data_IF_997770110894
#
_entry.id   IF_997770110894
#
_cell.length_a   1.000
_cell.length_b   1.000
_cell.length_c   1.000
_cell.angle_alpha   90.00
_cell.angle_beta   90.00
_cell.angle_gamma   90.00
#
_symmetry.space_group_name_H-M   'P 1'
#
loop_
_entity.id
_entity.type
_entity.pdbx_description
1 polymer ?
#
# COMPACT_ATOMS: atom_id res chain seq x y z
N UNK A 1 3.88 5.85 0.93
CA UNK A 1 2.46 5.42 1.00
C UNK A 1 1.73 5.08 2.27
N UNK A 2 1.99 3.98 2.97
CA UNK A 2 1.67 3.09 4.10
C UNK A 2 1.63 4.46 5.19
N UNK A 3 2.50 5.27 5.80
CA UNK A 3 2.71 6.36 6.27
C UNK A 3 1.45 7.92 5.58
N UNK A 4 1.75 8.03 4.55
CA UNK A 4 0.95 8.98 4.06
C UNK A 4 -0.62 8.43 4.06
N UNK A 5 -0.99 7.50 4.19
CA UNK A 5 -2.38 6.96 4.05
C UNK A 5 -2.60 7.14 5.75
N UNK A 6 -1.73 6.70 6.30
CA UNK A 6 -2.03 6.50 7.91
C UNK A 6 -2.45 7.77 8.57
N UNK A 7 -1.20 8.59 7.87
CA UNK A 7 -1.75 10.58 8.20
C UNK A 7 -3.00 11.02 7.79
N UNK A 8 -3.18 10.62 6.74
CA UNK A 8 -4.81 11.27 5.97
C UNK A 8 -5.53 10.35 6.67
N UNK A 9 -5.97 9.28 7.23
CA UNK A 9 -6.84 8.45 8.37
C UNK A 9 -6.85 8.72 9.23
N UNK A 10 -5.54 9.26 10.34
CA UNK A 10 -5.82 9.56 11.75
C UNK A 10 -6.19 11.32 11.39
N UNK A 11 -5.95 11.96 10.87
CA UNK A 11 -6.54 13.46 10.35
C UNK A 11 -8.29 13.47 10.31
N UNK A 12 -8.93 12.51 9.55
CA UNK A 12 -10.04 12.22 9.04
C UNK A 12 -10.36 11.58 10.32
N UNK A 13 -9.93 11.24 11.44
CA UNK A 13 -10.00 10.41 12.90
C UNK A 13 -11.07 9.30 12.60
N UNK A 14 -10.05 8.76 11.00
CA UNK A 14 -10.81 7.08 10.38
C UNK A 14 -9.49 6.24 11.66
N UNK A 15 -10.30 5.12 11.66
CA UNK A 15 -9.49 4.05 12.54
C UNK A 15 -9.10 3.35 11.68
N UNK A 16 -7.64 2.15 11.83
CA UNK A 16 -7.55 1.88 10.89
C UNK A 16 -6.91 -0.10 11.52
N UNK A 17 -7.63 -0.66 10.97
CA UNK A 17 -7.47 -2.40 10.81
C UNK A 17 -6.49 -2.85 10.00
N UNK A 18 -5.38 -3.45 10.43
CA UNK A 18 -4.22 -3.71 8.91
C UNK A 18 -4.19 -5.52 9.62
N UNK A 19 -4.45 -5.99 8.12
CA UNK A 19 -3.77 -7.50 8.22
C UNK A 19 -2.97 -8.17 6.96
N UNK A 20 -2.07 -8.74 7.16
CA UNK A 20 -0.89 -9.10 6.13
C UNK A 20 -1.17 -10.45 5.56
N UNK A 21 -1.15 -10.36 4.37
CA UNK A 21 -1.20 -11.76 3.62
C UNK A 21 0.22 -12.50 2.85
N UNK A 22 0.82 -11.33 2.76
CA UNK A 22 2.23 -11.46 2.26
C UNK A 22 3.12 -11.87 2.81
N UNK A 23 4.39 -13.00 2.93
CA UNK A 23 4.85 -13.34 3.35
C UNK A 23 5.00 -12.80 5.36
N UNK A 24 4.94 -14.04 6.29
CA UNK A 24 4.87 -14.16 7.65
C UNK A 24 5.11 -12.92 8.48
N UNK A 25 6.42 -12.95 8.11
CA UNK A 25 7.42 -11.43 8.93
C UNK A 25 7.24 -10.29 8.64
N UNK A 26 7.74 -10.24 7.29
CA UNK A 26 7.50 -8.98 6.90
C UNK A 26 6.57 -8.11 6.33
N UNK A 27 5.26 -8.97 5.88
CA UNK A 27 3.91 -7.87 5.57
C UNK A 27 3.33 -7.47 6.82
N UNK A 28 3.54 -8.10 8.38
CA UNK A 28 2.88 -7.32 9.37
C UNK A 28 4.23 -6.25 9.74
N UNK A 29 5.09 -6.66 9.60
CA UNK A 29 5.90 -5.97 10.44
C UNK A 29 6.46 -4.53 9.69
N UNK A 30 6.60 -4.55 8.55
CA UNK A 30 6.04 -2.91 8.02
C UNK A 30 4.80 -2.18 8.33
N UNK A 31 3.72 -2.80 7.92
CA UNK A 31 2.60 -2.59 8.65
C UNK A 31 2.40 -2.26 9.71
N UNK A 32 3.13 -2.56 10.64
CA UNK A 32 3.21 -2.05 12.17
C UNK A 32 4.32 -0.79 12.10
N UNK A 33 5.38 -1.23 11.61
CA UNK A 33 6.19 0.08 11.51
C UNK A 33 5.62 1.34 10.92
N UNK A 34 5.32 1.48 10.07
CA UNK A 34 4.87 2.77 9.41
C UNK A 34 3.12 3.33 10.10
N UNK A 35 2.90 2.77 10.16
CA UNK A 35 1.30 2.72 10.62
C UNK A 35 1.83 3.31 12.20
N UNK A 36 2.76 2.51 13.35
CA UNK A 36 3.30 3.23 14.13
C UNK A 36 3.93 4.32 14.46
N UNK A 37 4.94 4.70 13.49
CA UNK A 37 5.48 5.72 13.46
C UNK A 37 4.30 6.92 12.87
N UNK A 38 3.61 7.00 12.37
CA UNK A 38 2.38 7.99 12.19
C UNK A 38 1.70 7.96 13.44
N UNK A 39 1.36 6.90 14.01
CA UNK A 39 0.63 6.63 15.12
C UNK A 39 1.58 7.98 16.68
N UNK A 40 2.48 7.14 16.59
CA UNK A 40 3.50 8.10 18.08
C UNK A 40 3.25 9.71 17.36
N UNK A 41 3.55 10.20 16.19
CA UNK A 41 3.60 11.56 16.13
C UNK A 41 2.47 12.38 16.24
N UNK A 42 0.96 11.63 15.58
CA UNK A 42 -0.18 12.21 15.83
C UNK A 42 -0.98 11.60 16.97
N UNK A 43 -0.22 11.23 17.64
CA UNK A 43 -0.78 10.83 19.87
C UNK A 43 -1.87 9.78 19.72
N UNK A 44 -1.58 8.71 18.33
CA UNK A 44 -2.62 8.00 18.15
C UNK A 44 -2.38 6.46 19.08
N UNK A 45 -3.35 5.84 19.72
CA UNK A 45 -3.23 4.61 20.52
C UNK A 45 -3.40 3.23 20.05
N UNK A 46 -2.23 2.06 20.39
CA UNK A 46 -2.88 1.16 19.68
C UNK A 46 -3.62 0.70 20.31
N UNK A 47 -4.48 -0.42 19.96
CA UNK A 47 -5.82 -0.63 20.70
C UNK A 47 -6.97 0.03 20.21
N UNK A 48 -7.05 1.20 20.69
CA UNK A 48 -8.01 1.99 20.53
C UNK A 48 -8.29 2.89 18.82
N UNK A 49 -7.29 3.19 18.71
CA UNK A 49 -7.00 3.89 17.13
C UNK A 49 -6.78 3.36 15.69
N UNK A 50 -5.59 2.38 16.37
CA UNK A 50 -5.55 1.23 15.45
C UNK A 50 -4.78 0.01 15.67
N UNK A 51 -5.22 -1.05 14.86
CA UNK A 51 -4.59 -2.66 15.33
C UNK A 51 -3.78 -3.21 14.22
N UNK A 52 -3.17 -4.25 14.24
CA UNK A 52 -2.30 -4.99 13.67
C UNK A 52 -2.68 -6.24 13.76
N UNK A 53 -3.45 -6.77 12.92
CA UNK A 53 -3.91 -8.34 13.23
C UNK A 53 -3.33 -9.22 12.40
N UNK A 54 -1.90 -8.85 12.01
CA UNK A 54 -0.69 -10.11 12.20
C UNK A 54 -1.01 -11.03 10.16
N UNK A 55 0.08 -11.46 10.45
CA UNK A 55 -0.33 -12.21 9.08
C UNK A 55 -0.92 -13.35 8.63
N UNK A 56 -2.18 -13.51 8.22
CA UNK A 56 -2.67 -15.05 8.06
C UNK A 56 -2.68 -15.87 6.88
N UNK A 57 -2.56 -17.36 6.80
CA UNK A 57 -1.95 -18.10 6.17
C UNK A 57 -3.61 -18.49 5.25
N UNK A 58 -3.18 -19.12 4.17
CA UNK A 58 -4.67 -18.84 3.18
C UNK A 58 -5.85 -17.89 3.03
N UNK A 59 -5.52 -16.85 2.23
CA UNK A 59 -6.14 -15.38 2.20
C UNK A 59 -7.56 -15.58 1.72
N UNK A 60 -7.43 -16.86 0.85
CA UNK A 60 -9.00 -17.04 0.42
C UNK A 60 -10.17 -17.41 1.58
N UNK A 61 -9.19 -18.41 2.40
CA UNK A 61 -10.55 -19.01 3.20
C UNK A 61 -10.41 -18.04 4.60
N UNK A 62 -9.37 -17.36 4.48
CA UNK A 62 -9.26 -16.41 5.68
C UNK A 62 -10.40 -15.01 5.33
N UNK A 63 -10.36 -14.57 4.32
CA UNK A 63 -11.26 -13.47 3.74
C UNK A 63 -12.28 -13.76 3.76
N UNK A 64 -13.11 -15.19 3.37
CA UNK A 64 -14.31 -15.76 3.38
C UNK A 64 -15.30 -15.66 5.15
N UNK A 65 -13.98 -15.70 5.90
CA UNK A 65 -14.47 -15.93 7.31
C UNK A 65 -14.29 -14.16 7.65
N UNK A 66 -13.18 -13.60 7.47
CA UNK A 66 -13.65 -12.05 7.81
C UNK A 66 -14.54 -11.39 7.39
N UNK A 67 -15.14 -11.84 6.54
CA UNK A 67 -16.45 -11.16 5.61
C UNK A 67 -17.88 -11.13 6.57
N UNK A 68 -17.34 -12.33 7.61
CA UNK A 68 -18.93 -12.55 8.59
C UNK A 68 -18.26 -12.20 9.56
N UNK A 69 -17.17 -12.97 9.69
CA UNK A 69 -16.44 -12.95 11.73
C UNK A 69 -14.92 -12.90 11.31
N UNK A 70 -14.41 -11.20 11.49
CA UNK A 70 -13.30 -11.28 11.40
C UNK A 70 -11.93 -12.18 12.65
N UNK A 71 -13.18 -11.81 13.77
CA UNK A 71 -11.97 -12.24 14.82
C UNK A 71 -11.85 -13.63 14.70
N UNK A 72 -12.16 -14.81 14.08
CA UNK A 72 -12.58 -15.74 13.97
C UNK A 72 -11.38 -16.04 12.80
N UNK A 73 -11.36 -15.20 11.54
CA UNK A 73 -10.93 -15.34 10.52
C UNK A 73 -9.34 -14.79 10.84
N UNK A 74 -9.27 -13.94 12.07
CA UNK A 74 -7.88 -13.75 12.44
C UNK A 74 -7.31 -14.82 13.94
N UNK A 75 -8.28 -15.91 13.71
CA UNK A 75 -7.73 -16.58 15.16
C UNK A 75 -8.06 -15.89 16.74
N UNK A 76 -8.70 -15.06 16.82
CA UNK A 76 -8.46 -14.29 17.86
C UNK A 76 -7.23 -13.39 18.72
N UNK A 77 -6.72 -13.16 17.91
CA UNK A 77 -5.04 -12.50 18.43
C UNK A 77 -4.94 -11.68 17.06
N UNK A 78 -3.66 -10.65 18.07
CA UNK A 78 -2.94 -9.44 17.06
C UNK A 78 -1.89 -10.04 16.74
N UNK A 79 -1.00 -9.20 15.79
CA UNK A 79 0.24 -9.63 15.73
C UNK A 79 1.15 -9.93 17.09
N UNK A 80 0.70 -9.50 17.78
CA UNK A 80 1.71 -10.07 19.03
C UNK A 80 1.56 -11.31 20.19
N UNK A 81 0.11 -12.13 19.71
CA UNK A 81 -0.57 -12.75 20.37
C UNK A 81 -1.32 -12.56 21.45
N UNK A 82 -1.52 -11.10 21.69
CA UNK A 82 -2.54 -10.64 22.35
C UNK A 82 -3.90 -11.02 22.42
N UNK A 83 -4.83 -11.20 23.07
CA UNK A 83 -6.41 -11.85 22.79
C UNK A 83 -7.19 -10.39 22.57
N UNK A 84 -8.00 -10.79 21.02
CA UNK A 84 -8.35 -9.11 21.06
C UNK A 84 -9.94 -8.48 22.01
N UNK A 85 -10.37 -9.11 22.69
CA UNK A 85 -11.02 -8.57 23.78
C UNK A 85 -10.36 -7.80 24.59
N UNK A 86 -8.54 -7.21 24.44
CA UNK A 86 -8.45 -6.33 25.06
C UNK A 86 -8.32 -5.13 24.56
N UNK A 87 -8.59 -5.08 23.29
CA UNK A 87 -8.18 -3.66 22.39
C UNK A 87 -9.55 -3.10 22.20
N UNK A 88 -10.24 -1.87 22.62
CA UNK A 88 -11.32 -1.06 22.42
C UNK A 88 -11.84 -1.21 20.56
N UNK A 89 -11.03 -0.88 19.77
CA UNK A 89 -11.23 -1.17 18.57
C UNK A 89 -11.99 -2.34 18.09
N UNK A 90 -11.79 -3.11 18.44
CA UNK A 90 -11.73 -4.33 18.26
C UNK A 90 -13.46 -5.18 18.40
N UNK A 91 -13.82 -4.49 19.36
CA UNK A 91 -15.16 -4.34 20.23
C UNK A 91 -15.97 -4.08 19.20
N UNK A 92 -15.69 -3.39 18.19
CA UNK A 92 -16.17 -2.38 16.99
C UNK A 92 -16.34 -3.04 15.84
N UNK A 93 -15.33 -4.02 16.00
CA UNK A 93 -14.73 -4.78 14.48
C UNK A 93 -15.11 -5.95 14.26
N UNK A 94 -16.08 -6.59 14.17
CA UNK A 94 -16.57 -8.17 14.42
C UNK A 94 -16.71 -8.74 12.58
N UNK A 95 -17.27 -7.67 11.92
CA UNK A 95 -17.57 -8.31 10.44
C UNK A 95 -16.35 -7.24 9.60
N UNK A 96 -16.19 -7.53 8.38
CA UNK A 96 -15.69 -6.78 7.30
C UNK A 96 -17.45 -5.72 6.83
N UNK A 97 -18.37 -6.95 6.71
CA UNK A 97 -19.26 -6.33 5.97
C UNK A 97 -20.13 -5.38 6.86
N UNK A 98 -20.42 -5.53 7.84
CA UNK A 98 -20.82 -4.30 8.63
C UNK A 98 -20.21 -2.65 9.09
N UNK A 99 -18.50 -3.17 9.63
CA UNK A 99 -17.98 -2.54 10.17
C UNK A 99 -17.02 -1.74 9.43
N UNK A 100 -16.23 -2.74 8.04
CA UNK A 100 -15.74 -2.00 7.74
C UNK A 100 -16.23 -0.76 6.63
N UNK A 101 -15.80 0.30 6.10
CA UNK A 101 -16.05 1.40 5.10
C UNK A 101 -15.66 0.76 3.96
N UNK A 102 -14.49 0.68 4.14
CA UNK A 102 -12.92 0.80 2.94
C UNK A 102 -12.05 -0.20 3.10
N UNK A 103 -11.78 -0.80 2.06
CA UNK A 103 -10.48 -1.33 1.97
C UNK A 103 -9.33 -0.70 1.10
N UNK A 104 -8.34 -0.75 1.73
CA UNK A 104 -7.17 0.15 1.39
C UNK A 104 -6.12 -1.42 0.83
N UNK A 105 -5.79 -2.00 -0.34
CA UNK A 105 -4.50 -2.85 -0.32
C UNK A 105 -3.46 -2.60 -0.99
N UNK A 106 -2.28 -2.98 -0.16
CA UNK A 106 -0.64 -2.49 -0.76
C UNK A 106 -0.62 -4.32 -1.22
N UNK A 107 -0.16 -4.25 -2.33
CA UNK A 107 0.33 -5.69 -2.88
C UNK A 107 1.85 -5.31 -4.15
N UNK A 108 2.17 -6.42 -4.29
CA UNK A 108 3.24 -6.66 -5.41
C UNK A 108 3.13 -7.94 -5.85
N UNK A 109 1.85 -8.68 -5.64
CA UNK A 109 1.80 -9.68 -6.24
C UNK A 109 0.02 -10.36 -6.29
N UNK A 110 0.43 -11.70 -5.93
CA UNK A 110 -1.14 -12.33 -5.33
C UNK A 110 -0.56 -12.88 -3.80
N UNK A 111 -1.57 -12.99 -2.81
CA UNK A 111 -2.84 -12.01 -2.69
C UNK A 111 -2.45 -11.00 -2.90
N UNK A 112 -3.89 -10.34 -3.45
CA UNK A 112 -3.44 -9.00 -4.28
C UNK A 112 -4.99 -8.33 -4.63
N UNK A 113 -5.19 -7.33 -5.32
CA UNK A 113 -6.23 -7.06 -6.03
C UNK A 113 -7.33 -7.82 -6.06
N UNK A 114 -7.14 -8.67 -7.30
CA UNK A 114 -8.02 -9.46 -7.49
C UNK A 114 -8.85 -10.66 -6.63
N UNK A 115 -7.74 -10.94 -5.08
CA UNK A 115 -8.06 -11.65 -4.41
C UNK A 115 -9.20 -10.70 -3.68
N UNK A 116 -9.22 -9.75 -3.13
CA UNK A 116 -9.65 -8.98 -2.16
C UNK A 116 -11.07 -8.82 -3.12
N UNK A 117 -10.93 -8.55 -4.39
CA UNK A 117 -11.88 -7.83 -5.34
C UNK A 117 -13.35 -9.46 -5.55
N UNK A 118 -12.37 -10.42 -5.55
CA UNK A 118 -13.11 -11.75 -5.63
C UNK A 118 -14.23 -12.13 -4.40
N UNK A 119 -13.79 -11.83 -3.51
CA UNK A 119 -14.16 -12.17 -2.10
C UNK A 119 -14.90 -11.39 -1.30
N UNK A 120 -14.35 -10.15 -1.27
CA UNK A 120 -15.10 -9.02 -0.32
C UNK A 120 -15.53 -8.12 -1.14
N UNK A 121 -14.64 -7.36 -1.81
CA UNK A 121 -15.63 -6.13 -2.90
C UNK A 121 -16.57 -6.67 -3.48
N UNK A 122 -16.73 -7.49 -4.34
CA UNK A 122 -17.80 -8.22 -5.41
C UNK A 122 -18.87 -8.84 -5.19
N UNK A 123 -18.95 -9.17 -3.72
CA UNK A 123 -20.16 -9.62 -2.78
C UNK A 123 -20.72 -8.53 -2.11
N UNK A 124 -19.89 -8.02 -1.57
CA UNK A 124 -20.12 -6.85 -0.52
C UNK A 124 -20.63 -5.56 -0.89
N UNK A 125 -20.10 -5.41 -2.39
CA UNK A 125 -20.41 -4.12 -3.26
C UNK A 125 -19.50 -2.65 -2.08
N UNK A 126 -18.16 -3.52 -1.23
CA UNK A 126 -17.21 -2.47 -0.66
C UNK A 126 -16.41 -1.68 -1.43
N UNK A 127 -16.40 -0.50 -0.97
CA UNK A 127 -15.11 0.28 -2.00
C UNK A 127 -13.95 -0.05 -1.64
N UNK A 128 -12.76 -0.59 -2.82
CA UNK A 128 -11.93 -1.20 -2.76
C UNK A 128 -10.86 0.41 -3.44
N UNK A 129 -9.82 0.41 -2.84
CA UNK A 129 -8.31 1.22 -3.46
C UNK A 129 -7.29 0.75 -2.45
N UNK A 130 -6.17 1.14 -3.00
CA UNK A 130 -4.94 1.23 -2.65
C UNK A 130 -3.49 1.54 -3.61
N UNK A 131 -2.26 0.31 -2.98
CA UNK A 131 -1.33 0.58 -4.18
C UNK A 131 -0.48 -0.60 -4.50
N UNK A 132 0.24 -0.74 -5.87
CA UNK A 132 0.63 -2.00 -6.09
C UNK A 132 1.68 -1.12 -7.15
N UNK A 133 2.78 -2.43 -7.34
CA UNK A 133 3.59 -2.16 -8.08
C UNK A 133 2.43 -1.74 -9.51
N UNK A 134 3.58 -0.72 -10.38
CA UNK A 134 3.04 -0.26 -11.72
C UNK A 134 2.29 -1.60 -12.58
N UNK A 135 3.24 -2.41 -12.58
CA UNK A 135 3.38 -3.79 -13.35
C UNK A 135 2.15 -4.49 -13.46
N UNK A 136 1.02 -4.25 -12.15
CA UNK A 136 -0.29 -4.74 -12.05
C UNK A 136 -1.20 -3.98 -12.75
N UNK A 137 -1.17 -2.91 -13.07
CA UNK A 137 -2.06 -2.30 -13.76
C UNK A 137 -2.87 -3.01 -14.91
N UNK A 138 -2.65 -3.35 -15.69
CA UNK A 138 -2.60 -4.18 -16.69
C UNK A 138 -4.12 -5.33 -16.06
N UNK A 139 -3.52 -5.75 -15.39
CA UNK A 139 -4.55 -6.75 -14.34
C UNK A 139 -5.85 -6.00 -13.53
N UNK A 140 -5.51 -5.05 -13.46
CA UNK A 140 -7.27 -4.58 -12.65
C UNK A 140 -7.85 -2.90 -13.43
N UNK A 141 -6.75 -3.19 -14.62
CA UNK A 141 -7.64 -1.94 -15.63
C UNK A 141 -9.31 -1.90 -15.63
N UNK A 142 -9.33 -3.60 -15.49
CA UNK A 142 -11.18 -3.54 -15.82
C UNK A 142 -11.82 -3.09 -14.56
N UNK A 143 -11.20 -3.45 -13.17
CA UNK A 143 -11.71 -2.59 -12.08
C UNK A 143 -11.90 -1.49 -12.27
N UNK A 144 -10.97 -0.84 -12.73
CA UNK A 144 -10.73 0.73 -12.42
C UNK A 144 -11.85 1.15 -13.17
N UNK A 145 -11.82 0.47 -15.01
CA UNK A 145 -13.10 1.44 -15.71
C UNK A 145 -14.49 0.94 -15.18
N UNK A 146 -14.36 0.42 -14.13
CA UNK A 146 -15.80 -0.27 -14.16
C UNK A 146 -16.54 0.22 -12.76
N UNK A 147 -15.52 1.02 -12.10
CA UNK A 147 -15.67 1.74 -10.99
C UNK A 147 -15.43 0.89 -9.60
N UNK A 148 -15.21 -0.39 -9.57
CA UNK A 148 -15.20 -1.22 -8.19
C UNK A 148 -13.85 -0.93 -7.44
N UNK A 149 -12.68 -0.83 -8.39
CA UNK A 149 -11.32 -0.26 -7.64
C UNK A 149 -11.50 1.53 -7.97
N UNK A 150 -12.04 1.98 -6.18
CA UNK A 150 -12.19 3.90 -6.70
C UNK A 150 -10.59 4.27 -6.71
N UNK A 151 -9.71 3.86 -6.88
CA UNK A 151 -8.44 4.74 -7.14
C UNK A 151 -7.35 3.43 -6.72
N UNK A 152 -6.04 3.59 -8.03
CA UNK A 152 -4.40 2.99 -7.90
C UNK A 152 -3.40 3.94 -7.86
N UNK A 153 -3.28 3.35 -6.79
CA UNK A 153 -1.23 4.26 -6.14
C UNK A 153 -0.19 3.36 -7.14
N UNK A 154 -0.48 3.60 -8.61
CA UNK A 154 0.63 2.72 -9.25
C UNK A 154 2.01 3.13 -9.43
N UNK A 155 2.32 2.01 -8.68
CA UNK A 155 4.36 2.09 -8.04
C UNK A 155 4.79 3.36 -7.61
N UNK A 156 6.31 3.62 -7.79
CA UNK A 156 6.65 5.04 -7.02
C UNK A 156 6.23 6.37 -7.50
N UNK A 157 5.59 6.30 -8.46
CA UNK A 157 5.15 7.39 -8.92
C UNK A 157 3.96 7.68 -8.42
N UNK A 158 2.96 6.71 -8.08
CA UNK A 158 1.71 6.61 -7.65
C UNK A 158 1.42 7.12 -5.93
N UNK A 159 2.70 6.93 -5.34
CA UNK A 159 3.22 7.01 -3.80
C UNK A 159 3.49 8.28 -3.84
N UNK A 160 4.26 9.32 -4.63
CA UNK A 160 4.67 10.37 -4.74
C UNK A 160 3.52 11.46 -4.56
N UNK A 161 2.70 10.90 -5.66
CA UNK A 161 1.80 11.92 -6.06
C UNK A 161 0.79 12.03 -5.16
N UNK A 162 0.59 10.79 -3.93
CA UNK A 162 -0.05 10.88 -3.09
C UNK A 162 0.32 11.26 -2.00
N UNK A 163 1.50 10.99 -1.52
CA UNK A 163 2.31 11.99 -0.87
C UNK A 163 2.64 13.39 -0.47
N UNK A 164 2.64 14.21 -2.02
CA UNK A 164 2.45 14.88 -1.81
C UNK A 164 0.86 15.78 -2.05
N UNK A 165 -0.22 14.85 -2.02
CA UNK A 165 -1.63 15.60 -2.13
C UNK A 165 -1.93 15.33 -0.54
N UNK A 166 -1.17 14.38 0.22
CA UNK A 166 -1.49 14.86 1.43
C UNK A 166 -0.80 15.20 2.33
N UNK A 167 0.06 15.93 2.01
CA UNK A 167 0.92 16.70 2.23
C UNK A 167 2.31 16.89 2.92
N UNK A 168 2.73 15.40 2.68
CA UNK A 168 3.50 15.05 3.55
C UNK A 168 4.60 14.26 2.83
N UNK A 169 5.81 15.55 2.07
CA UNK A 169 6.42 14.30 1.17
C UNK A 169 7.06 12.96 1.92
N UNK A 170 6.96 11.88 1.41
CA UNK A 170 7.72 10.81 2.16
C UNK A 170 9.11 10.25 1.21
N UNK A 171 9.14 8.98 1.59
CA UNK A 171 9.93 7.98 0.38
C UNK A 171 10.09 7.64 -0.49
N UNK A 172 8.15 8.02 -1.28
CA UNK A 172 7.98 8.17 -2.26
C UNK A 172 8.18 9.19 -3.27
N UNK A 173 8.23 10.16 -2.88
CA UNK A 173 8.76 11.78 -2.72
C UNK A 173 10.52 11.83 -3.60
N UNK A 174 10.75 11.03 -2.11
CA UNK A 174 12.57 11.50 -2.58
C UNK A 174 12.66 10.48 -3.12
N UNK A 175 12.55 9.08 -3.52
CA UNK A 175 12.66 8.08 -4.61
C UNK A 175 12.09 8.83 -6.20
N UNK A 176 11.34 9.38 -6.37
CA UNK A 176 10.97 9.72 -7.69
C UNK A 176 12.20 10.91 -7.99
N UNK A 177 12.55 11.68 -7.20
CA UNK A 177 13.36 13.01 -7.48
C UNK A 177 14.87 12.37 -7.62
N UNK A 178 15.37 11.23 -6.64
CA UNK A 178 16.65 10.42 -7.03
C UNK A 178 16.43 9.76 -8.39
N UNK A 179 15.48 8.94 -8.65
CA UNK A 179 15.18 8.81 -10.04
C UNK A 179 15.39 9.40 -11.32
N UNK A 180 14.69 10.67 -11.37
CA UNK A 180 14.59 12.13 -11.97
C UNK A 180 16.41 12.60 -12.12
N UNK A 181 17.02 12.78 -10.76
CA UNK A 181 18.37 12.98 -10.74
C UNK A 181 19.65 11.79 -11.88
N UNK A 182 18.81 10.52 -11.32
CA UNK A 182 19.69 9.57 -11.84
C UNK A 182 19.19 9.43 -13.55
N UNK A 183 18.19 10.04 -13.96
CA UNK A 183 17.84 10.23 -15.59
C UNK A 183 18.14 11.33 -16.58
N UNK A 184 18.63 12.03 -15.77
CA UNK A 184 19.47 13.49 -15.76
C UNK A 184 20.77 13.39 -16.03
N UNK A 185 21.53 12.49 -15.33
CA UNK A 185 22.61 12.06 -15.67
C UNK A 185 23.03 11.45 -16.29
N UNK A 186 22.20 10.45 -16.31
CA UNK A 186 21.99 9.69 -18.44
C UNK A 186 22.32 10.35 -19.24
N UNK A 187 21.23 11.41 -19.55
CA UNK A 187 21.40 12.22 -20.32
C UNK A 187 22.62 13.03 -20.93
N UNK A 188 23.01 13.29 -19.72
CA UNK A 188 24.41 14.20 -19.65
C UNK A 188 25.59 13.20 -20.45
N UNK A 189 25.69 12.09 -19.79
CA UNK A 189 26.47 11.30 -20.47
C UNK A 189 26.42 10.52 -21.82
N UNK A 190 25.14 10.82 -22.14
CA UNK A 190 25.05 10.42 -23.58
C UNK A 190 24.95 11.54 -24.80
N UNK A 191 24.76 12.86 -24.04
CA UNK A 191 25.45 14.01 -24.78
C UNK A 191 26.85 14.10 -24.89
N UNK A 192 27.40 14.33 -23.87
CA UNK A 192 29.06 14.26 -23.91
C UNK A 192 29.52 12.91 -25.01
N UNK A 193 29.09 11.68 -24.56
CA UNK A 193 29.52 10.69 -25.55
C UNK A 193 29.08 10.90 -26.87
N UNK A 194 28.21 11.96 -27.24
CA UNK A 194 27.70 12.24 -28.63
C UNK A 194 29.03 13.31 -29.26
N UNK A 195 29.21 13.98 -28.35
CA UNK A 195 29.84 15.32 -28.63
C UNK A 195 31.28 14.31 -28.87
N UNK A 196 31.67 13.70 -27.69
CA UNK A 196 33.22 13.18 -28.38
C UNK A 196 33.08 12.03 -29.16
N UNK A 197 32.17 11.61 -29.68
CA UNK A 197 31.99 10.53 -31.08
C UNK A 197 32.57 11.60 -32.53
N UNK A 198 31.23 12.77 -32.31
CA UNK A 198 31.84 13.69 -33.37
C UNK A 198 32.78 14.82 -33.22
N UNK A 199 33.78 14.33 -32.56
CA UNK A 199 35.14 15.47 -32.50
C UNK A 199 35.81 14.61 -33.06
N UNK A 200 35.68 12.95 -32.23
CA UNK A 200 36.72 11.93 -32.86
C UNK A 200 36.46 11.46 -34.30
N UNK A 201 35.51 11.73 -34.79
CA UNK A 201 34.75 11.10 -36.46
C UNK A 201 35.26 12.67 -37.04
N UNK A 202 35.43 14.10 -36.85
CA UNK A 202 35.95 14.61 -37.78
C UNK A 202 37.29 14.94 -37.70
N UNK A 203 37.83 14.27 -37.01
CA UNK A 203 39.35 13.87 -37.01
C UNK A 203 39.97 13.11 -37.98
N UNK A 204 39.51 11.87 -38.19
CA UNK A 204 39.33 10.51 -38.97
C UNK A 204 39.07 10.94 -40.86
N UNK A 205 38.12 11.95 -40.84
CA UNK A 205 38.25 12.21 -42.30
C UNK A 205 38.55 13.58 -42.70
N UNK A 206 39.88 14.12 -41.79
CA UNK A 206 41.26 14.76 -42.38
C UNK A 206 42.07 14.25 -42.71
N UNK A 207 42.57 13.06 -42.54
CA UNK A 207 43.16 12.06 -42.30
C UNK A 207 43.53 11.46 -43.97
#
# INVERSE_FOLDING_TARGET
MITALARQAFRKNCKLVGTAFFNETVGPTLLYNHINEVAQEMGKEYGVDWVNLGYRLNAEACMKVMVDDVWEGVGGVDWTGTPLDNFPLMQQVRSIRDDVALLFVTTVGTPGYSTWMTFVTQPLNKPLTGGASLTMYSGVQHYIRSGQLKGFLGGLRGAAEYEQLVGYPGQGLAGMDAQSMGHITVLVFLILGNIGYFMARGKNSRR
#
